data_IF_984585719678
#
_entry.id   IF_984585719678
#
_cell.length_a   1.000
_cell.length_b   1.000
_cell.length_c   1.000
_cell.angle_alpha   90.00
_cell.angle_beta   90.00
_cell.angle_gamma   90.00
#
_symmetry.space_group_name_H-M   'P 1'
#
loop_
_entity.id
_entity.type
_entity.pdbx_description
1 polymer ?
#
# COMPACT_ATOMS: atom_id res chain seq x y z
N UNK A 1 -15.07 -10.71 -5.33
CA UNK A 1 -14.03 -10.20 -4.55
C UNK A 1 -13.62 -9.10 -5.53
N UNK A 2 -13.41 -7.85 -4.99
CA UNK A 2 -13.42 -6.79 -5.85
C UNK A 2 -11.83 -6.66 -5.48
N UNK A 3 -10.80 -6.49 -6.61
CA UNK A 3 -9.82 -6.28 -6.82
C UNK A 3 -9.35 -4.82 -6.11
N UNK A 4 -8.41 -5.46 -4.73
CA UNK A 4 -7.75 -4.09 -4.67
C UNK A 4 -7.40 -3.33 -5.15
N UNK A 5 -7.39 -2.11 -5.49
CA UNK A 5 -6.90 -1.12 -6.53
C UNK A 5 -5.33 -1.43 -6.18
N UNK A 6 -4.56 -1.70 -7.75
CA UNK A 6 -3.33 -1.82 -7.17
C UNK A 6 -2.93 -1.00 -6.91
N UNK A 7 -3.43 0.28 -7.47
CA UNK A 7 -2.56 1.56 -6.48
C UNK A 7 -2.26 1.86 -5.63
N UNK A 8 -3.63 1.35 -4.10
CA UNK A 8 -3.47 1.66 -3.03
C UNK A 8 -3.19 0.35 -2.19
N UNK A 9 -2.71 -0.68 -2.89
CA UNK A 9 -2.19 -2.31 -1.63
C UNK A 9 -0.62 -2.43 -2.11
N UNK A 10 -0.22 -3.08 -1.23
CA UNK A 10 0.77 -4.07 -1.12
C UNK A 10 1.49 -4.56 -2.27
N UNK A 11 2.59 -5.24 -2.71
CA UNK A 11 2.81 -6.25 -3.51
C UNK A 11 2.75 -7.54 -2.71
N UNK A 12 3.42 -7.51 -1.71
CA UNK A 12 3.73 -8.25 -0.90
C UNK A 12 2.85 -8.55 0.16
N UNK A 13 2.10 -7.64 0.46
CA UNK A 13 1.15 -8.25 1.70
C UNK A 13 -0.41 -8.16 1.31
N UNK A 14 -0.69 -7.77 -0.04
CA UNK A 14 -1.89 -7.57 -0.70
C UNK A 14 -2.53 -7.08 0.09
N UNK A 15 -2.06 -6.69 0.89
CA UNK A 15 -3.45 -4.89 1.85
C UNK A 15 -3.02 -3.82 1.45
N UNK A 16 -3.95 -3.25 1.71
CA UNK A 16 -3.94 -1.85 1.86
C UNK A 16 -2.75 -1.17 2.79
N UNK A 17 -2.22 -0.36 2.05
CA UNK A 17 -0.75 0.47 2.59
C UNK A 17 -0.87 0.82 4.40
N UNK A 18 -0.11 0.77 4.90
CA UNK A 18 -0.50 1.79 6.41
C UNK A 18 0.65 2.32 6.58
N UNK A 19 1.69 2.26 6.37
CA UNK A 19 3.22 2.79 6.06
C UNK A 19 4.34 2.48 4.98
N UNK A 20 3.58 2.92 3.93
CA UNK A 20 4.07 2.61 2.64
C UNK A 20 5.61 3.33 2.36
N UNK A 21 6.12 2.47 1.62
CA UNK A 21 7.51 3.13 1.59
C UNK A 21 8.18 3.03 -0.14
N UNK A 22 8.88 3.77 -0.64
CA UNK A 22 9.16 3.26 -1.77
C UNK A 22 10.64 3.44 -1.92
N UNK A 23 11.61 2.41 -2.77
CA UNK A 23 12.46 1.76 -2.52
C UNK A 23 13.13 2.40 -3.81
N UNK A 24 14.57 1.67 -4.23
CA UNK A 24 15.39 2.57 -4.85
C UNK A 24 14.96 2.25 -6.48
N UNK A 25 14.26 1.16 -6.80
CA UNK A 25 13.65 0.34 -7.82
C UNK A 25 12.25 1.45 -8.10
N UNK A 26 11.92 2.41 -7.23
CA UNK A 26 10.36 3.07 -7.72
C UNK A 26 9.11 2.38 -7.39
N UNK A 27 9.15 1.01 -7.09
CA UNK A 27 8.45 0.18 -6.07
C UNK A 27 7.55 0.83 -5.03
N UNK A 28 6.35 0.45 -4.67
CA UNK A 28 6.12 1.35 -3.17
C UNK A 28 5.36 -0.14 -2.24
N UNK A 29 5.83 -0.45 -1.03
CA UNK A 29 5.90 -1.56 -0.13
C UNK A 29 5.17 -0.86 1.07
N UNK A 30 4.52 -2.30 1.85
CA UNK A 30 4.59 -1.74 3.20
C UNK A 30 5.80 -2.15 4.31
N UNK A 31 5.84 -0.89 4.86
CA UNK A 31 7.57 -1.11 5.58
C UNK A 31 8.03 -2.56 6.24
N UNK A 32 7.03 -2.74 6.73
CA UNK A 32 7.51 -4.02 8.01
C UNK A 32 7.65 -5.11 6.70
N UNK A 33 6.96 -5.41 5.83
CA UNK A 33 7.36 -6.63 4.42
C UNK A 33 8.28 -6.22 3.62
N UNK A 34 8.51 -5.02 3.31
CA UNK A 34 9.80 -5.08 2.47
C UNK A 34 11.42 -4.93 3.26
N UNK A 35 11.25 -4.22 4.72
CA UNK A 35 12.55 -4.57 5.24
C UNK A 35 12.77 -5.79 5.99
N UNK A 36 11.52 -6.77 6.25
CA UNK A 36 11.65 -8.21 6.35
C UNK A 36 12.42 -8.79 4.82
N UNK A 37 11.86 -8.28 3.79
CA UNK A 37 12.31 -9.14 2.56
C UNK A 37 13.91 -8.77 2.44
N UNK A 38 14.21 -8.02 2.26
CA UNK A 38 15.62 -7.26 2.35
C UNK A 38 16.59 -7.48 3.21
N UNK A 39 15.69 -8.03 4.57
CA UNK A 39 17.02 -8.82 5.18
C UNK A 39 17.07 -10.12 4.73
N UNK A 40 16.00 -10.92 4.57
CA UNK A 40 16.18 -12.40 4.04
C UNK A 40 16.85 -12.38 2.58
N UNK A 41 16.49 -11.55 1.30
CA UNK A 41 16.84 -11.73 0.03
C UNK A 41 17.98 -10.84 -0.93
N UNK A 42 17.89 -9.52 -0.05
CA UNK A 42 18.54 -8.19 -0.29
C UNK A 42 18.19 -7.35 -1.62
N UNK A 43 17.04 -7.93 -2.24
CA UNK A 43 16.54 -7.94 -3.51
C UNK A 43 15.37 -6.98 -3.55
N UNK A 44 14.33 -6.33 -4.78
CA UNK A 44 13.79 -6.36 -4.83
C UNK A 44 12.40 -7.28 -5.10
N UNK A 45 11.35 -7.57 -4.43
CA UNK A 45 10.41 -8.51 -4.82
C UNK A 45 9.87 -8.45 -6.06
N UNK A 46 9.70 -7.34 -6.97
CA UNK A 46 9.25 -7.00 -8.50
C UNK A 46 10.46 -7.55 -9.67
N UNK A 47 11.45 -6.77 -9.15
CA UNK A 47 12.47 -6.53 -10.55
C UNK A 47 13.68 -7.28 -10.17
N UNK A 48 13.35 -7.96 -8.97
CA UNK A 48 14.33 -8.49 -8.28
C UNK A 48 16.37 -7.57 -8.56
N UNK A 49 16.16 -6.74 -8.68
CA UNK A 49 17.41 -6.14 -8.29
C UNK A 49 17.98 -5.73 -7.30
N UNK A 50 18.79 -5.73 -6.80
CA UNK A 50 19.80 -5.25 -5.47
C UNK A 50 18.74 -3.76 -4.82
N UNK A 51 18.34 -3.55 -3.66
CA UNK A 51 18.16 -2.74 -3.04
C UNK A 51 18.41 -3.03 -1.33
N UNK A 52 18.26 -1.78 -0.99
CA UNK A 52 19.03 -1.65 0.00
C UNK A 52 18.21 -0.85 1.69
N UNK A 53 18.17 -1.38 2.69
CA UNK A 53 16.90 -0.94 3.63
C UNK A 53 16.95 1.11 3.92
N UNK A 54 18.52 1.14 3.82
CA UNK A 54 18.72 2.63 4.11
C UNK A 54 18.27 3.64 3.21
N UNK A 55 18.01 2.92 1.91
CA UNK A 55 16.89 3.90 0.84
C UNK A 55 15.72 3.41 0.54
N UNK A 56 15.32 3.11 1.75
CA UNK A 56 13.60 3.54 2.19
C UNK A 56 13.24 4.31 2.41
N UNK A 57 12.39 5.17 1.81
CA UNK A 57 11.80 6.51 1.45
C UNK A 57 10.48 6.47 1.85
N UNK A 58 9.95 6.73 3.23
CA UNK A 58 8.62 6.58 2.88
C UNK A 58 7.82 8.01 1.91
N UNK A 59 6.43 7.15 1.55
CA UNK A 59 5.89 7.78 0.25
C UNK A 59 4.50 8.34 0.98
N UNK A 60 4.00 9.24 1.25
CA UNK A 60 3.24 10.37 1.99
C UNK A 60 2.03 10.38 1.04
N UNK A 61 2.37 10.33 -0.35
CA UNK A 61 1.42 10.10 -1.53
C UNK A 61 0.60 9.19 -1.63
N UNK A 62 1.03 8.10 -1.56
CA UNK A 62 0.37 6.46 -1.47
C UNK A 62 -0.77 6.42 -0.04
N UNK A 63 -0.14 6.91 1.39
CA UNK A 63 -0.14 7.25 2.67
C UNK A 63 -1.69 7.99 2.00
N UNK A 64 -1.75 9.58 1.39
CA UNK A 64 -2.71 10.23 1.33
C UNK A 64 -3.51 9.93 0.39
N UNK A 65 -3.64 8.91 -0.74
CA UNK A 65 -4.71 7.91 -1.81
C UNK A 65 -5.61 7.07 -0.98
N UNK A 66 -4.87 6.40 0.40
CA UNK A 66 -5.13 5.28 1.24
C UNK A 66 -6.32 5.75 2.11
N UNK A 67 -5.85 6.76 2.45
CA UNK A 67 -6.68 7.52 3.38
C UNK A 67 -7.46 8.03 3.12
N UNK A 68 -7.65 8.66 1.74
CA UNK A 68 -9.02 9.02 0.84
C UNK A 68 -9.39 7.91 0.09
N UNK A 69 -9.30 6.25 -0.46
CA UNK A 69 -9.69 5.80 -0.71
C UNK A 69 -10.74 5.01 0.42
N UNK A 70 -10.23 5.24 2.14
CA UNK A 70 -10.84 4.47 3.24
C UNK A 70 -12.16 5.18 3.31
N UNK A 71 -11.73 6.44 3.25
CA UNK A 71 -12.97 7.81 3.77
C UNK A 71 -13.95 8.03 2.34
N UNK A 72 -13.87 7.47 1.51
CA UNK A 72 -14.86 7.26 0.10
C UNK A 72 -15.71 5.84 0.69
N UNK A 73 -15.07 5.22 1.12
CA UNK A 73 -15.81 3.68 1.38
C UNK A 73 -16.57 4.18 2.61
N UNK A 74 -16.09 5.06 3.77
CA UNK A 74 -16.87 5.07 4.85
C UNK A 74 -18.06 6.00 4.38
N UNK A 75 -18.03 7.04 3.28
CA UNK A 75 -18.59 7.86 2.93
C UNK A 75 -20.18 6.97 2.09
N UNK A 76 -19.36 6.47 1.08
CA UNK A 76 -20.65 5.05 0.61
C UNK A 76 -21.26 4.42 1.05
N UNK A 77 -20.91 3.71 2.26
CA UNK A 77 -21.37 2.94 3.12
C UNK A 77 -22.59 3.88 3.89
N UNK A 78 -21.88 4.63 4.24
CA UNK A 78 -22.74 5.53 5.04
C UNK A 78 -24.36 6.31 3.75
N UNK A 79 -23.99 6.30 2.96
CA UNK A 79 -25.03 6.69 1.66
C UNK A 79 -25.93 5.53 1.35
N UNK A 80 -25.62 4.26 1.64
CA UNK A 80 -26.15 3.24 1.53
C UNK A 80 -26.86 2.44 2.53
N UNK A 81 -26.68 3.23 3.96
CA UNK A 81 -27.60 3.14 4.98
C UNK A 81 -28.33 4.01 4.88
N UNK A 82 -27.97 5.44 4.40
CA UNK A 82 -29.52 6.65 4.51
C UNK A 82 -30.60 5.99 3.25
N UNK A 83 -29.44 5.35 2.18
CA UNK A 83 -30.84 5.04 0.85
C UNK A 83 -31.49 4.22 1.06
N UNK A 84 -31.33 2.78 2.70
CA UNK A 84 -32.58 1.87 2.93
C UNK A 84 -33.44 2.19 4.06
N UNK A 85 -33.84 3.68 4.31
CA UNK A 85 -34.77 4.16 5.07
C UNK A 85 -36.12 5.15 4.35
N UNK A 86 -36.56 4.70 2.99
CA UNK A 86 -37.87 4.93 2.65
C UNK A 86 -38.57 4.08 2.33
#
# INVERSE_FOLDING_TARGET
MKALDDAVSCPITLSLFRDPVVAQDGHTYERAAIEEWIRKNGTSPITNKQISLEHLVPNYAIKKIVEQFENSLKNKNFQYVLDVDV
#
